data_IF_526746635876
#
_entry.id   IF_526746635876
#
_cell.length_a   1.000
_cell.length_b   1.000
_cell.length_c   1.000
_cell.angle_alpha   90.00
_cell.angle_beta   90.00
_cell.angle_gamma   90.00
#
_symmetry.space_group_name_H-M   'P 1'
#
loop_
_entity.id
_entity.type
_entity.pdbx_description
1 polymer ?
#
# COMPACT_ATOMS: atom_id res chain seq x y z
N UNK A 1 -0.06 2.13 -8.39
CA UNK A 1 -1.53 2.43 -8.22
C UNK A 1 -1.62 3.44 -7.37
N UNK A 2 -2.45 4.31 -8.44
CA UNK A 2 -2.86 5.91 -8.20
C UNK A 2 -4.17 5.85 -7.54
N UNK A 3 -4.82 6.55 -6.79
CA UNK A 3 -5.91 6.21 -5.61
C UNK A 3 -7.16 7.27 -6.48
N UNK A 4 -8.24 6.80 -6.25
CA UNK A 4 -9.12 8.14 -7.04
C UNK A 4 -9.83 9.09 -5.85
N UNK A 5 -9.73 9.24 -4.75
CA UNK A 5 -10.26 9.75 -3.60
C UNK A 5 -9.51 9.64 -2.62
N UNK A 6 -8.26 10.51 -2.18
CA UNK A 6 -7.63 10.34 -1.13
C UNK A 6 -8.29 11.18 0.28
N UNK A 7 -9.18 9.99 1.18
CA UNK A 7 -10.15 10.84 2.17
C UNK A 7 -9.37 11.89 3.25
N UNK A 8 -8.13 12.06 2.93
CA UNK A 8 -7.59 13.03 4.24
C UNK A 8 -6.35 13.85 3.45
N UNK A 9 -6.79 14.21 2.12
CA UNK A 9 -6.11 15.36 1.48
C UNK A 9 -6.82 16.15 0.45
N UNK A 10 -6.96 17.37 0.05
CA UNK A 10 -8.09 18.42 -0.50
C UNK A 10 -7.62 17.40 -2.18
N UNK A 11 -8.77 17.49 -2.67
CA UNK A 11 -8.63 16.95 -4.22
C UNK A 11 -7.75 17.33 -4.73
N UNK A 12 -6.55 16.54 -5.66
CA UNK A 12 -5.80 16.99 -6.75
C UNK A 12 -6.55 17.81 -7.98
N UNK A 13 -5.73 18.87 -8.12
CA UNK A 13 -6.08 19.55 -9.22
C UNK A 13 -5.65 18.69 -10.61
N UNK A 14 -5.24 17.75 -10.82
CA UNK A 14 -5.64 16.76 -11.79
C UNK A 14 -6.50 15.93 -11.86
N UNK A 15 -8.02 15.38 -12.90
CA UNK A 15 -8.76 14.09 -12.75
C UNK A 15 -7.98 13.35 -12.43
N UNK A 16 -8.72 12.28 -11.93
CA UNK A 16 -8.39 10.85 -12.12
C UNK A 16 -7.64 10.50 -13.60
N UNK A 17 -8.58 10.65 -14.47
CA UNK A 17 -7.83 10.31 -15.76
C UNK A 17 -6.68 11.08 -16.46
N UNK A 18 -6.61 12.24 -15.65
CA UNK A 18 -5.39 13.24 -16.34
C UNK A 18 -4.17 12.23 -14.99
N UNK A 19 -4.25 12.03 -14.13
CA UNK A 19 -2.82 11.38 -13.18
C UNK A 19 -2.86 9.76 -13.97
N UNK A 20 -4.07 9.36 -13.96
CA UNK A 20 -3.78 8.11 -14.91
C UNK A 20 -2.78 8.43 -16.25
N UNK A 21 -3.24 8.93 -17.16
CA UNK A 21 -2.70 9.56 -18.56
C UNK A 21 -1.36 9.69 -17.87
N UNK A 22 -0.81 10.87 -16.65
CA UNK A 22 0.48 11.16 -16.36
C UNK A 22 1.39 9.66 -16.33
N UNK A 23 0.87 9.51 -15.64
CA UNK A 23 1.17 7.69 -15.04
C UNK A 23 1.97 6.48 -16.26
N UNK A 24 0.61 6.49 -17.05
CA UNK A 24 0.97 6.13 -18.31
C UNK A 24 2.02 6.51 -19.01
N UNK A 25 2.44 7.66 -19.22
CA UNK A 25 3.42 8.42 -20.07
C UNK A 25 4.77 8.27 -19.03
N UNK A 26 4.74 8.48 -17.61
CA UNK A 26 6.14 8.33 -17.01
C UNK A 26 6.60 6.69 -17.05
N UNK A 27 5.68 5.75 -16.81
CA UNK A 27 6.24 4.21 -17.00
C UNK A 27 6.06 3.96 -18.53
N UNK A 28 5.78 4.68 -19.00
CA UNK A 28 5.74 3.86 -20.92
C UNK A 28 7.00 2.95 -21.20
N UNK A 29 8.09 3.48 -20.57
CA UNK A 29 9.26 2.86 -20.97
C UNK A 29 10.09 2.21 -20.30
N UNK A 30 8.95 1.79 -18.88
CA UNK A 30 9.66 1.15 -18.18
C UNK A 30 9.30 -0.42 -17.81
N UNK A 31 9.51 -1.28 -17.86
CA UNK A 31 8.87 -2.80 -18.07
C UNK A 31 8.55 -3.54 -16.64
N UNK A 32 9.59 -3.07 -16.01
CA UNK A 32 9.13 -3.28 -14.35
C UNK A 32 7.99 -2.84 -13.72
N UNK A 33 7.59 -1.72 -14.34
CA UNK A 33 6.03 -1.00 -13.87
C UNK A 33 4.63 -1.42 -14.98
N UNK A 34 4.19 -1.55 -14.03
CA UNK A 34 2.56 -2.45 -14.18
C UNK A 34 1.62 -1.33 -13.73
N UNK A 35 0.79 -0.50 -13.95
CA UNK A 35 -0.35 0.46 -13.66
C UNK A 35 -1.41 -0.19 -13.52
N UNK A 36 -1.75 -0.28 -12.21
CA UNK A 36 -3.20 -1.01 -11.07
C UNK A 36 -3.55 -0.11 -11.16
N UNK A 37 -5.11 0.23 -12.04
CA UNK A 37 -6.23 0.98 -11.98
C UNK A 37 -7.71 0.73 -11.07
N UNK A 38 -7.21 -0.37 -10.29
CA UNK A 38 -8.56 -0.66 -9.47
C UNK A 38 -9.30 0.02 -8.33
N UNK A 39 -8.07 1.20 -7.64
CA UNK A 39 -8.73 1.99 -6.84
C UNK A 39 -9.43 3.05 -8.13
N UNK A 40 -9.13 3.76 -9.05
CA UNK A 40 -9.60 5.00 -9.85
C UNK A 40 -10.77 4.07 -10.49
N UNK A 41 -11.59 2.93 -10.37
CA UNK A 41 -12.32 2.58 -10.87
C UNK A 41 -13.60 2.04 -9.25
N UNK A 42 -13.26 2.39 -8.15
CA UNK A 42 -13.64 2.33 -7.15
C UNK A 42 -14.40 3.44 -7.11
N UNK A 43 -16.19 3.40 -6.96
CA UNK A 43 -16.72 4.87 -6.62
C UNK A 43 -16.53 5.33 -4.81
N UNK A 44 -16.45 4.40 -4.08
CA UNK A 44 -16.30 4.13 -2.70
C UNK A 44 -14.85 4.69 -2.74
N UNK A 45 -14.63 5.22 -1.18
CA UNK A 45 -13.19 5.48 -0.59
C UNK A 45 -12.51 4.30 -0.88
N UNK A 46 -11.12 4.47 -1.04
CA UNK A 46 -10.09 3.35 -1.36
C UNK A 46 -9.58 3.50 -0.31
N UNK A 47 -9.18 2.45 0.84
CA UNK A 47 -8.44 2.48 1.93
C UNK A 47 -7.36 1.15 1.23
N UNK A 48 -6.21 1.16 1.85
CA UNK A 48 -4.97 0.48 1.74
C UNK A 48 -5.32 -1.16 2.17
N UNK A 49 -5.75 -1.06 3.00
CA UNK A 49 -6.28 -2.35 3.83
C UNK A 49 -6.82 -3.60 3.00
N UNK A 50 -7.98 -2.49 2.19
CA UNK A 50 -8.64 -3.29 1.67
C UNK A 50 -8.08 -3.46 0.50
N UNK A 51 -7.31 -2.89 -0.21
CA UNK A 51 -6.71 -3.66 -1.67
C UNK A 51 -5.38 -4.44 -1.34
N UNK A 52 -5.02 -4.10 -0.27
CA UNK A 52 -3.95 -5.34 0.23
C UNK A 52 -4.45 -6.54 -0.17
N UNK A 53 -5.65 -6.78 0.58
CA UNK A 53 -7.03 -7.96 0.59
C UNK A 53 -6.92 -8.51 -0.05
N UNK A 54 -7.46 -7.50 -1.61
CA UNK A 54 -7.94 -8.19 -2.66
C UNK A 54 -6.50 -8.46 -3.40
N UNK A 55 -5.75 -7.98 -3.29
CA UNK A 55 -4.38 -8.26 -3.98
C UNK A 55 -4.06 -10.00 -3.16
N UNK A 56 -3.76 -10.50 -1.92
CA UNK A 56 -4.14 -11.56 -1.46
C UNK A 56 -4.68 -12.37 -1.66
N UNK A 57 -5.81 -12.11 -1.85
CA UNK A 57 -7.10 -13.28 -2.68
C UNK A 57 -6.51 -13.61 -3.71
N UNK A 58 -6.06 -12.49 -4.74
CA UNK A 58 -5.59 -12.79 -6.00
C UNK A 58 -4.58 -13.53 -6.39
N UNK A 59 -3.18 -13.72 -5.27
CA UNK A 59 -2.06 -13.96 -5.84
C UNK A 59 -2.03 -15.32 -4.59
N UNK A 60 -3.25 -15.09 -4.46
CA UNK A 60 -2.76 -16.30 -2.86
C UNK A 60 -2.28 -16.24 -1.43
N UNK A 61 -1.84 -17.40 -0.89
CA UNK A 61 -1.60 -17.04 0.72
C UNK A 61 0.32 -17.36 0.55
N UNK A 62 0.65 -17.80 -0.40
CA UNK A 62 2.11 -18.48 -0.54
C UNK A 62 3.12 -17.32 -1.54
N UNK A 63 2.14 -16.56 -2.36
CA UNK A 63 3.40 -15.45 -2.41
C UNK A 63 3.52 -14.36 -1.69
N UNK A 64 4.83 -13.96 -1.64
CA UNK A 64 5.25 -12.80 -0.74
C UNK A 64 5.06 -11.53 -1.71
N UNK A 65 4.22 -10.74 -0.81
CA UNK A 65 4.07 -9.14 -1.38
C UNK A 65 4.23 -8.33 -0.57
N UNK A 66 4.91 -7.14 -1.71
CA UNK A 66 5.58 -5.82 -1.02
C UNK A 66 4.61 -4.79 -0.66
N UNK A 67 4.55 -3.88 0.30
CA UNK A 67 3.94 -2.62 -0.32
C UNK A 67 4.71 -1.16 0.25
N UNK A 68 5.15 -0.68 -0.50
CA UNK A 68 6.09 0.49 -0.65
C UNK A 68 6.00 1.87 -0.28
N UNK A 69 5.96 2.17 0.77
CA UNK A 69 5.77 3.81 1.14
C UNK A 69 6.83 4.66 1.50
N UNK A 70 6.91 5.79 1.08
CA UNK A 70 7.88 6.96 1.95
C UNK A 70 7.58 7.31 3.19
N UNK A 71 8.63 7.73 4.04
CA UNK A 71 9.23 8.00 5.54
C UNK A 71 7.54 8.48 5.82
N UNK A 72 6.92 9.60 5.33
CA UNK A 72 5.92 10.57 6.17
C UNK A 72 4.85 9.62 5.73
N UNK A 73 4.63 8.94 5.39
CA UNK A 73 3.72 7.95 5.15
C UNK A 73 3.96 6.74 6.60
N UNK A 74 4.98 6.42 6.40
CA UNK A 74 5.33 5.53 7.68
C UNK A 74 4.59 5.73 8.58
N UNK A 75 5.03 7.40 9.10
CA UNK A 75 5.11 8.09 10.09
C UNK A 75 3.40 8.01 10.72
N UNK A 76 2.90 7.99 10.05
CA UNK A 76 1.38 8.15 9.83
C UNK A 76 0.70 6.73 10.19
N UNK A 77 1.14 5.38 9.55
CA UNK A 77 0.74 4.23 9.26
C UNK A 77 -0.35 3.76 10.56
N UNK A 78 0.59 4.05 11.77
CA UNK A 78 -0.67 3.55 12.45
C UNK A 78 -1.87 3.98 12.74
N UNK A 79 -2.40 4.99 12.37
CA UNK A 79 -3.66 5.73 11.75
C UNK A 79 -4.11 5.30 10.74
N UNK A 80 -4.02 4.67 9.91
CA UNK A 80 -4.38 4.05 8.60
C UNK A 80 -5.89 3.19 8.93
N UNK A 81 -6.65 3.17 8.16
CA UNK A 81 -8.19 2.36 8.47
C UNK A 81 -7.22 0.75 8.44
N UNK A 82 -8.23 0.23 9.14
CA UNK A 82 -7.52 -1.40 9.93
C UNK A 82 -5.81 -1.23 9.90
N UNK A 83 -5.50 -0.91 10.39
CA UNK A 83 -4.12 -0.92 10.62
C UNK A 83 -3.60 -1.99 11.40
N UNK A 84 -4.40 -2.69 12.21
CA UNK A 84 -4.41 -3.53 13.33
C UNK A 84 -4.30 -4.88 12.60
N UNK A 85 -4.76 -5.26 11.44
CA UNK A 85 -5.28 -6.49 10.62
C UNK A 85 -4.04 -6.46 9.50
N UNK A 86 -3.07 -5.86 9.40
CA UNK A 86 -1.80 -5.32 8.64
C UNK A 86 -0.47 -5.79 9.46
N UNK A 87 -0.41 -5.80 10.78
CA UNK A 87 0.49 -6.42 11.56
C UNK A 87 0.41 -7.54 11.77
N UNK A 88 1.43 -8.36 10.66
CA UNK A 88 1.64 -9.83 10.62
C UNK A 88 1.40 -10.37 12.14
N UNK A 89 0.83 -11.55 12.07
CA UNK A 89 0.74 -12.58 13.56
C UNK A 89 2.34 -13.24 13.57
N UNK A 90 3.29 -12.30 13.88
CA UNK A 90 4.19 -12.76 14.19
C UNK A 90 4.38 -12.55 15.52
N UNK A 91 4.10 -13.75 16.59
CA UNK A 91 4.48 -13.96 17.96
C UNK A 91 5.87 -13.68 18.32
N UNK A 92 5.95 -12.39 19.25
CA UNK A 92 7.28 -12.08 19.30
C UNK A 92 8.14 -13.08 20.37
N UNK A 93 8.60 -14.43 19.17
CA UNK A 93 9.70 -15.44 19.49
C UNK A 93 10.87 -14.27 20.60
N UNK A 94 10.59 -14.20 21.80
CA UNK A 94 12.21 -13.36 22.60
C UNK A 94 13.09 -14.05 21.90
N UNK A 95 13.73 -13.22 20.99
CA UNK A 95 15.70 -14.00 21.02
C UNK A 95 16.02 -13.84 22.34
N UNK A 96 16.75 -15.06 22.92
CA UNK A 96 17.60 -14.49 24.81
C UNK A 96 18.80 -13.90 24.42
N UNK A 97 18.54 -12.50 25.00
CA UNK A 97 19.60 -11.76 25.36
C UNK A 97 21.27 -12.47 25.99
N UNK A 98 22.08 -12.57 25.40
CA UNK A 98 23.07 -13.20 25.90
C UNK A 98 23.92 -12.46 27.08
N UNK A 99 23.41 -13.13 28.12
CA UNK A 99 24.18 -12.47 29.43
C UNK A 99 25.67 -12.21 28.86
N UNK A 100 26.38 -11.37 29.36
CA UNK A 100 28.00 -11.16 29.24
C UNK A 100 28.23 -11.81 30.51
N UNK A 101 29.47 -12.46 30.68
CA UNK A 101 29.80 -13.00 32.14
C UNK A 101 30.68 -12.09 33.04
N UNK A 102 30.34 -11.92 34.17
CA UNK A 102 31.04 -11.12 34.74
C UNK A 102 32.69 -10.91 34.99
#
# INVERSE_FOLDING_TARGET
>A
MPNNVPPHRPQPEASSAQRKYMLELAIADKPLFILDERELKRDTASYTAQTLKEWREEQGPDAPLAFIIGQDSLLTFPTWHDYENHSGQHSPDRLPTPRLPA
#
